data_IF_529075972986
#
_entry.id   IF_529075972986
#
_cell.length_a   1.000
_cell.length_b   1.000
_cell.length_c   1.000
_cell.angle_alpha   90.00
_cell.angle_beta   90.00
_cell.angle_gamma   90.00
#
_symmetry.space_group_name_H-M   'P 1'
#
loop_
_entity.id
_entity.type
_entity.pdbx_description
1 polymer ?
#
# COMPACT_ATOMS: atom_id res chain seq x y z
N UNK A 1 5.55 24.35 4.08
CA UNK A 1 4.48 24.23 3.08
C UNK A 1 4.40 22.30 3.28
N UNK A 2 3.79 22.39 3.79
CA UNK A 2 3.07 20.91 3.07
C UNK A 2 3.05 20.55 2.15
N UNK A 3 3.07 19.00 1.62
CA UNK A 3 2.84 19.20 -0.04
C UNK A 3 1.86 19.07 -0.20
N UNK A 4 1.60 19.86 -1.29
CA UNK A 4 0.27 19.57 -2.16
C UNK A 4 -0.17 17.96 -2.34
N UNK A 5 -1.25 16.92 -1.73
CA UNK A 5 -1.40 15.58 -2.81
C UNK A 5 -1.86 15.92 -4.04
N UNK A 6 -1.10 15.10 -4.84
CA UNK A 6 -1.25 14.89 -6.25
C UNK A 6 -1.46 13.30 -6.40
N UNK A 7 -2.26 13.20 -6.95
CA UNK A 7 -2.77 11.92 -7.73
C UNK A 7 -2.04 11.61 -8.73
N UNK A 8 -1.35 10.49 -8.94
CA UNK A 8 -0.25 10.17 -9.77
C UNK A 8 -0.65 8.50 -10.66
N UNK A 9 -1.75 8.14 -10.18
CA UNK A 9 -2.15 6.98 -10.44
C UNK A 9 -3.46 7.36 -11.23
N UNK A 10 -3.60 7.96 -12.32
CA UNK A 10 -4.53 8.28 -13.00
C UNK A 10 -5.49 7.37 -13.87
N UNK A 11 -5.16 6.76 -14.65
CA UNK A 11 -5.11 5.60 -15.74
C UNK A 11 -4.51 3.79 -14.87
N UNK A 12 -4.74 2.90 -15.63
CA UNK A 12 -4.45 1.47 -15.26
C UNK A 12 -2.82 1.59 -15.78
N UNK A 13 -2.59 2.78 -16.71
CA UNK A 13 -1.56 2.25 -17.55
C UNK A 13 -0.12 3.37 -16.63
N UNK A 14 -0.93 4.10 -15.14
CA UNK A 14 0.01 4.57 -14.80
C UNK A 14 0.77 3.49 -13.72
N UNK A 15 -0.37 2.33 -13.08
CA UNK A 15 0.10 1.27 -12.14
C UNK A 15 0.79 0.36 -12.83
N UNK A 16 0.36 0.45 -14.01
CA UNK A 16 1.62 -0.78 -14.70
C UNK A 16 3.23 0.05 -14.69
N UNK A 17 2.66 1.09 -15.24
CA UNK A 17 4.31 1.92 -15.40
C UNK A 17 4.95 1.94 -13.93
N UNK A 18 4.42 2.16 -12.56
CA UNK A 18 4.57 2.39 -11.62
C UNK A 18 5.44 1.13 -10.77
N UNK A 19 4.93 0.10 -10.98
CA UNK A 19 5.51 -1.50 -11.00
C UNK A 19 7.09 -1.50 -11.54
N UNK A 20 7.51 -1.13 -12.51
CA UNK A 20 8.54 -0.86 -13.27
C UNK A 20 9.42 -0.20 -12.97
N UNK A 21 8.81 1.55 -12.27
CA UNK A 21 10.03 2.20 -12.00
C UNK A 21 10.25 2.28 -10.56
N UNK A 22 9.82 1.51 -9.21
CA UNK A 22 10.21 1.28 -8.43
C UNK A 22 10.54 -0.38 -8.12
N UNK A 23 11.11 -1.04 -9.93
CA UNK A 23 11.84 -2.48 -9.46
C UNK A 23 10.98 -3.71 -9.52
N UNK A 24 9.86 -3.39 -9.13
CA UNK A 24 9.10 -5.19 -8.90
C UNK A 24 8.89 -5.84 -10.04
N UNK A 25 9.30 -5.01 -11.61
CA UNK A 25 8.87 -6.18 -12.41
C UNK A 25 10.30 -5.44 -13.82
N UNK A 26 10.86 -6.23 -14.74
CA UNK A 26 11.48 -5.23 -15.43
C UNK A 26 10.93 -4.90 -17.03
N UNK A 27 9.51 -5.04 -16.92
CA UNK A 27 8.93 -4.72 -17.41
C UNK A 27 6.89 -4.69 -17.28
N UNK A 28 5.90 -3.90 -17.88
CA UNK A 28 4.69 -3.18 -17.20
C UNK A 28 3.64 -4.76 -17.06
N UNK A 29 3.36 -4.70 -15.69
CA UNK A 29 2.34 -5.73 -15.67
C UNK A 29 1.16 -5.40 -15.94
N UNK A 30 0.37 -5.98 -16.67
CA UNK A 30 -0.91 -5.44 -17.04
C UNK A 30 -2.05 -5.19 -15.52
N UNK A 31 -2.59 -3.89 -15.80
CA UNK A 31 -2.93 -3.54 -15.09
C UNK A 31 -4.78 -3.53 -15.55
N UNK A 32 -5.54 -3.59 -14.86
CA UNK A 32 -7.09 -3.01 -15.01
C UNK A 32 -7.78 -1.77 -14.10
N UNK A 33 -8.89 -1.58 -14.31
CA UNK A 33 -9.32 -0.86 -13.52
C UNK A 33 -9.52 -1.35 -12.22
N UNK A 34 -10.28 -2.44 -11.78
CA UNK A 34 -10.36 -3.01 -10.40
C UNK A 34 -8.90 -2.78 -9.82
N UNK A 35 -7.81 -3.10 -10.32
CA UNK A 35 -6.80 -3.24 -10.45
C UNK A 35 -5.80 -1.76 -9.37
N UNK A 36 -6.14 -0.66 -10.47
CA UNK A 36 -6.25 0.78 -9.65
C UNK A 36 -6.89 1.26 -8.51
N UNK A 37 -8.20 0.57 -8.81
CA UNK A 37 -8.89 1.48 -7.45
C UNK A 37 -8.54 0.35 -6.61
N UNK A 38 -8.46 -0.87 -6.14
CA UNK A 38 -7.41 -1.62 -5.49
C UNK A 38 -6.35 -0.96 -5.04
N UNK A 39 -5.59 -0.52 -6.01
CA UNK A 39 -4.13 0.51 -5.41
C UNK A 39 -4.18 1.96 -5.27
N UNK A 40 -5.16 2.52 -5.15
CA UNK A 40 -5.83 3.80 -4.48
C UNK A 40 -5.93 3.05 -3.27
N UNK A 41 -7.18 2.65 -2.86
CA UNK A 41 -7.91 2.35 -1.61
C UNK A 41 -6.70 1.48 -0.56
N UNK A 42 -5.43 0.95 -0.78
CA UNK A 42 -4.54 0.58 -0.36
C UNK A 42 -3.50 1.75 -0.12
N UNK A 43 -3.26 2.31 -1.14
CA UNK A 43 -2.27 3.44 -0.70
C UNK A 43 -2.98 4.73 0.40
N UNK A 44 -4.12 4.80 0.24
CA UNK A 44 -5.02 5.79 0.73
C UNK A 44 -5.05 5.32 2.47
N UNK A 45 -5.25 3.58 2.70
CA UNK A 45 -5.40 3.24 3.81
C UNK A 45 -3.98 3.23 4.55
N UNK A 46 -3.21 2.71 3.86
CA UNK A 46 -1.99 2.99 4.27
C UNK A 46 -1.31 4.59 5.03
N UNK A 47 -1.64 5.48 4.05
CA UNK A 47 -1.15 6.56 4.36
C UNK A 47 -2.15 7.19 5.56
N UNK A 48 -3.38 6.79 5.65
CA UNK A 48 -4.14 7.35 6.83
C UNK A 48 -3.87 6.35 8.19
N UNK A 49 -3.27 5.19 8.14
CA UNK A 49 -2.97 4.41 9.50
C UNK A 49 -1.75 4.97 9.28
N UNK A 50 -0.62 5.55 8.96
CA UNK A 50 0.45 6.05 8.82
C UNK A 50 0.49 7.22 9.48
N UNK A 51 -0.46 8.38 9.55
CA UNK A 51 -0.72 9.27 9.86
C UNK A 51 -0.94 9.46 10.91
N UNK A 52 -2.24 8.31 11.54
CA UNK A 52 -2.74 8.09 12.81
C UNK A 52 -1.45 7.85 14.09
N UNK A 53 -0.89 6.98 13.32
CA UNK A 53 0.52 6.57 14.43
C UNK A 53 1.25 7.49 14.43
N UNK A 54 1.67 8.59 13.52
CA UNK A 54 1.98 9.85 13.18
C UNK A 54 1.83 10.85 14.71
N UNK A 55 0.24 10.72 14.45
CA UNK A 55 -0.41 11.88 15.38
C UNK A 55 -0.75 11.02 16.99
N UNK A 56 0.50 10.11 16.90
CA UNK A 56 0.21 8.93 18.50
C UNK A 56 -1.52 8.56 18.70
N UNK A 57 -2.15 8.18 17.71
CA UNK A 57 -3.59 7.82 17.08
C UNK A 57 -3.50 6.43 17.00
N UNK A 58 -4.53 5.72 17.54
CA UNK A 58 -4.99 3.91 16.69
C UNK A 58 -5.08 4.20 15.38
N UNK A 59 -4.45 3.43 14.49
CA UNK A 59 -5.31 3.38 12.95
C UNK A 59 -6.43 2.99 13.41
N UNK A 60 -7.69 3.77 12.61
CA UNK A 60 -9.07 3.20 11.91
C UNK A 60 -8.72 1.01 11.76
N UNK A 61 -9.67 0.61 12.19
CA UNK A 61 -9.85 -0.42 12.34
C UNK A 61 -10.14 -1.26 10.66
N UNK A 62 -10.91 -0.58 10.07
CA UNK A 62 -10.76 -0.23 8.65
C UNK A 62 -10.00 -0.77 7.62
N UNK A 63 -8.78 0.82 7.98
CA UNK A 63 -7.51 0.82 7.34
C UNK A 63 -6.85 -0.32 7.36
N UNK A 64 -6.59 -0.95 8.73
CA UNK A 64 -5.68 -2.16 9.51
C UNK A 64 -6.09 -3.34 8.98
N UNK A 65 -7.56 -3.51 8.78
CA UNK A 65 -8.16 -4.55 7.95
C UNK A 65 -7.57 -4.98 6.63
N UNK A 66 -8.13 -3.77 5.73
CA UNK A 66 -7.67 -3.46 4.22
C UNK A 66 -6.35 -3.90 4.50
N UNK A 67 -5.50 -3.10 4.92
CA UNK A 67 -4.09 -3.75 4.75
C UNK A 67 -3.64 -5.16 5.47
N UNK A 68 -4.15 -6.00 6.36
CA UNK A 68 -3.69 -6.81 6.59
C UNK A 68 -4.45 -7.90 5.73
N UNK A 69 -5.45 -7.54 4.74
CA UNK A 69 -6.23 -8.77 3.94
C UNK A 69 -5.48 -8.27 2.86
N UNK A 70 -4.75 -7.38 2.62
CA UNK A 70 -3.82 -7.48 1.17
C UNK A 70 -2.35 -8.47 1.58
N UNK A 71 -2.22 -8.01 3.30
CA UNK A 71 -0.68 -8.51 3.33
C UNK A 71 -0.60 -10.59 3.55
N UNK A 72 -2.08 -10.22 3.72
CA UNK A 72 -2.00 -11.96 3.63
C UNK A 72 -3.02 -12.61 2.32
N UNK A 73 -2.76 -12.30 1.29
CA UNK A 73 -2.69 -12.71 -0.25
C UNK A 73 -1.42 -13.57 -0.31
N UNK A 74 -0.34 -12.91 -0.17
CA UNK A 74 1.23 -13.20 -0.53
C UNK A 74 0.93 -13.99 0.98
N UNK A 75 1.69 -15.02 0.93
CA UNK A 75 2.37 -16.24 1.91
C UNK A 75 3.83 -15.68 2.77
N UNK A 76 3.29 -14.34 2.88
CA UNK A 76 4.24 -13.65 3.30
C UNK A 76 4.74 -14.22 5.24
N UNK A 77 5.66 -15.51 4.90
CA UNK A 77 6.05 -15.87 5.91
C UNK A 77 6.82 -14.90 7.32
N UNK A 78 5.85 -15.18 8.20
CA UNK A 78 6.06 -14.13 9.23
C UNK A 78 7.41 -14.86 9.84
N UNK A 79 8.80 -14.21 9.42
CA UNK A 79 9.66 -14.99 10.52
C UNK A 79 9.48 -13.68 11.64
N UNK A 80 9.59 -14.04 13.00
CA UNK A 80 10.09 -13.71 14.13
C UNK A 80 11.44 -14.08 13.76
N UNK A 81 12.56 -12.83 13.82
CA UNK A 81 13.85 -13.02 14.42
C UNK A 81 13.42 -13.18 15.91
N UNK A 82 14.89 -14.14 16.28
CA UNK A 82 15.04 -14.98 17.88
C UNK A 82 14.73 -13.54 18.78
N UNK A 83 14.76 -12.12 18.52
CA UNK A 83 14.57 -11.12 19.41
C UNK A 83 13.38 -10.34 19.75
N UNK A 84 12.44 -11.76 20.02
CA UNK A 84 10.95 -11.21 20.04
C UNK A 84 10.58 -9.98 21.16
N UNK A 85 9.60 -8.86 21.00
CA UNK A 85 9.58 -8.36 21.55
C UNK A 85 9.12 -8.57 23.20
N UNK A 86 10.68 -7.68 23.90
CA UNK A 86 10.58 -7.96 25.25
C UNK A 86 9.61 -6.67 25.41
#
# INVERSE_FOLDING_TARGET
MAPTPREHLLHPSDLARWFVTVGLSSVPLPADEQSLRDARDLREAIYRAARSVAEEERPQAADRDLINTWAGRDDSVRVLGDTGAT
#
